data_IF_917269810717
#
_entry.id   IF_917269810717
#
_cell.length_a   1.000
_cell.length_b   1.000
_cell.length_c   1.000
_cell.angle_alpha   90.00
_cell.angle_beta   90.00
_cell.angle_gamma   90.00
#
_symmetry.space_group_name_H-M   'P 1'
#
loop_
_entity.id
_entity.type
_entity.pdbx_description
1 polymer ?
#
# COMPACT_ATOMS: atom_id res chain seq x y z
N UNK A 1 -24.07 -3.38 0.89
CA UNK A 1 -23.36 -4.44 -0.26
C UNK A 1 -24.17 -4.68 -1.53
N UNK A 2 -25.05 -5.35 -1.47
CA UNK A 2 -26.22 -5.39 -2.41
C UNK A 2 -26.40 -4.47 -3.34
N UNK A 3 -27.22 -3.19 -2.59
CA UNK A 3 -27.09 -1.61 -3.68
C UNK A 3 -26.05 -1.76 -3.76
N UNK A 4 -24.54 -1.57 -3.84
CA UNK A 4 -23.57 -1.24 -4.34
C UNK A 4 -23.34 -2.21 -5.33
N UNK A 5 -23.35 -3.18 -5.52
CA UNK A 5 -23.31 -4.69 -6.69
C UNK A 5 -24.55 -3.93 -7.44
N UNK A 6 -25.44 -3.76 -7.36
CA UNK A 6 -26.59 -3.26 -8.07
C UNK A 6 -26.34 -1.93 -8.88
N UNK A 7 -26.00 -0.68 -8.43
CA UNK A 7 -25.71 0.30 -8.74
C UNK A 7 -23.80 0.06 -10.07
N UNK A 8 -23.21 -1.00 -9.56
CA UNK A 8 -22.26 -0.60 -10.70
C UNK A 8 -22.60 -1.29 -11.91
N UNK A 9 -23.93 -2.63 -11.67
CA UNK A 9 -24.48 -3.39 -13.05
C UNK A 9 -25.59 -2.52 -13.86
N UNK A 10 -26.40 -1.76 -12.91
CA UNK A 10 -26.91 -0.84 -13.65
C UNK A 10 -26.41 0.77 -14.30
N UNK A 11 -25.27 1.01 -14.24
CA UNK A 11 -24.03 1.56 -14.50
C UNK A 11 -23.77 1.42 -15.67
N UNK A 12 -23.54 0.04 -15.92
CA UNK A 12 -22.75 -0.86 -17.12
C UNK A 12 -21.64 -0.91 -16.59
N UNK A 13 -20.75 -0.17 -15.64
CA UNK A 13 -19.37 -0.44 -15.21
C UNK A 13 -18.76 -1.98 -15.03
N UNK A 14 -20.14 -2.83 -15.01
CA UNK A 14 -20.12 -3.86 -15.17
C UNK A 14 -21.49 -4.99 -15.52
N UNK A 15 -20.92 -5.79 -16.35
CA UNK A 15 -22.28 -7.11 -17.34
C UNK A 15 -23.08 -7.49 -16.07
N UNK A 16 -22.42 -7.71 -14.77
CA UNK A 16 -23.46 -8.96 -14.14
C UNK A 16 -22.68 -8.70 -12.59
N UNK A 17 -23.73 -8.96 -11.68
CA UNK A 17 -23.28 -8.64 -10.29
C UNK A 17 -21.99 -10.00 -9.84
N UNK A 18 -21.83 -11.13 -10.55
CA UNK A 18 -20.86 -12.13 -10.88
C UNK A 18 -19.69 -11.29 -11.20
N UNK A 19 -19.65 -10.50 -12.24
CA UNK A 19 -18.65 -9.89 -12.94
C UNK A 19 -18.02 -8.45 -11.43
N UNK A 20 -19.30 -7.97 -11.08
CA UNK A 20 -18.69 -7.08 -9.81
C UNK A 20 -17.93 -7.85 -8.39
N UNK A 21 -18.49 -9.01 -8.54
CA UNK A 21 -17.77 -10.41 -7.46
C UNK A 21 -16.32 -10.42 -7.56
N UNK A 22 -15.96 -10.96 -8.78
CA UNK A 22 -15.23 -11.49 -10.02
C UNK A 22 -13.94 -10.19 -9.56
N UNK A 23 -14.61 -9.52 -9.86
CA UNK A 23 -13.33 -8.36 -9.82
C UNK A 23 -12.88 -7.40 -8.40
N UNK A 24 -13.71 -7.48 -7.61
CA UNK A 24 -13.92 -7.25 -6.39
C UNK A 24 -12.67 -8.05 -5.79
N UNK A 25 -12.48 -9.46 -5.95
CA UNK A 25 -11.76 -10.72 -5.18
C UNK A 25 -10.27 -10.49 -6.06
N UNK A 26 -10.15 -10.27 -6.98
CA UNK A 26 -9.28 -9.45 -7.80
C UNK A 26 -8.53 -8.53 -7.70
N UNK A 27 -9.15 -7.02 -7.07
CA UNK A 27 -8.81 -5.86 -6.51
C UNK A 27 -8.00 -6.45 -4.87
N UNK A 28 -8.98 -6.69 -4.28
CA UNK A 28 -8.49 -7.45 -2.98
C UNK A 28 -7.11 -8.32 -2.91
N UNK A 29 -7.18 -9.55 -3.98
CA UNK A 29 -5.57 -10.01 -4.22
C UNK A 29 -4.73 -9.43 -4.58
N UNK A 30 -4.82 -8.42 -5.77
CA UNK A 30 -3.62 -7.58 -5.86
C UNK A 30 -3.25 -6.34 -4.77
N UNK A 31 -4.18 -6.05 -4.05
CA UNK A 31 -3.48 -5.11 -2.78
C UNK A 31 -3.11 -6.21 -2.12
N UNK A 32 -3.56 -7.30 -1.36
CA UNK A 32 -2.64 -8.36 -0.59
C UNK A 32 -1.55 -8.24 -0.63
N UNK A 33 -1.65 -8.91 -2.06
CA UNK A 33 -0.12 -9.49 -2.70
C UNK A 33 0.94 -8.03 -2.75
N UNK A 34 0.45 -6.71 -2.97
CA UNK A 34 1.28 -5.62 -3.23
C UNK A 34 1.51 -5.17 -1.68
N UNK A 35 0.84 -5.56 -0.36
CA UNK A 35 1.29 -5.40 0.92
C UNK A 35 2.03 -6.58 1.02
N UNK A 36 2.16 -7.54 1.19
CA UNK A 36 3.07 -8.41 1.32
C UNK A 36 4.04 -8.38 0.60
N UNK A 37 4.62 -8.36 -0.79
CA UNK A 37 5.68 -8.08 -1.17
C UNK A 37 6.55 -6.14 -0.59
N UNK A 38 5.66 -5.29 -0.15
CA UNK A 38 6.42 -4.23 -0.12
C UNK A 38 6.87 -4.40 1.72
N UNK A 39 6.16 -5.63 2.64
CA UNK A 39 6.41 -5.90 3.60
C UNK A 39 7.94 -6.30 4.10
N UNK A 40 7.64 -7.78 3.13
CA UNK A 40 8.90 -8.41 2.74
C UNK A 40 10.33 -7.76 2.30
N UNK A 41 9.68 -6.94 0.84
CA UNK A 41 11.27 -6.69 -0.12
C UNK A 41 11.51 -5.22 0.46
N UNK A 42 11.16 -4.34 1.77
CA UNK A 42 11.31 -3.23 2.45
C UNK A 42 11.31 -3.09 3.51
N UNK A 43 10.04 -3.78 4.11
CA UNK A 43 10.25 -2.94 5.63
C UNK A 43 10.91 -3.90 6.24
N UNK A 44 10.67 -5.37 5.85
CA UNK A 44 11.42 -6.58 7.14
C UNK A 44 13.13 -6.02 6.78
N UNK A 45 14.13 -5.96 5.13
CA UNK A 45 15.42 -5.26 4.98
C UNK A 45 15.63 -4.09 5.90
N UNK A 46 15.09 -3.07 5.94
CA UNK A 46 14.69 -1.95 6.42
C UNK A 46 15.03 -2.12 8.43
N UNK A 47 14.04 -2.92 8.69
CA UNK A 47 14.07 -3.25 10.22
C UNK A 47 15.23 -4.47 10.34
N UNK A 48 15.46 -5.22 9.61
CA UNK A 48 17.05 -5.89 9.58
C UNK A 48 18.20 -5.15 9.81
N UNK A 49 18.26 -4.08 9.27
CA UNK A 49 19.32 -3.03 9.43
C UNK A 49 19.51 -1.99 10.31
N UNK A 50 18.00 -1.86 11.12
CA UNK A 50 18.29 -1.28 12.52
C UNK A 50 18.60 -2.11 13.37
N UNK A 51 18.17 -3.64 13.66
CA UNK A 51 18.60 -4.23 14.47
C UNK A 51 20.13 -4.51 14.41
N UNK A 52 20.44 -4.57 13.16
CA UNK A 52 22.25 -4.73 12.96
C UNK A 52 23.23 -3.35 13.21
N UNK A 53 22.53 -2.11 13.15
CA UNK A 53 23.43 -1.06 13.39
C UNK A 53 21.41 0.36 13.72
N UNK A 54 21.85 0.30 15.29
CA UNK A 54 20.88 1.20 15.86
C UNK A 54 21.88 2.29 15.90
N UNK A 55 23.01 2.52 15.99
CA UNK A 55 23.36 3.79 15.97
C UNK A 55 23.43 4.58 14.20
N UNK A 56 23.30 3.83 13.28
CA UNK A 56 22.28 4.81 12.04
C UNK A 56 21.09 5.05 12.16
N UNK A 57 20.31 5.40 13.19
CA UNK A 57 19.07 5.81 13.73
C UNK A 57 19.03 6.87 13.63
N UNK A 58 18.48 8.10 13.21
CA UNK A 58 18.14 9.42 12.92
C UNK A 58 16.92 9.84 13.74
N UNK A 59 16.85 10.60 14.94
CA UNK A 59 16.23 11.58 15.67
C UNK A 59 15.42 12.15 14.72
N UNK A 60 14.33 12.59 14.97
CA UNK A 60 13.07 13.44 14.65
C UNK A 60 13.26 14.77 13.71
N UNK A 61 14.08 15.05 14.45
CA UNK A 61 15.27 16.86 14.72
C UNK A 61 16.18 16.33 13.14
N UNK A 62 16.90 15.25 12.85
CA UNK A 62 17.81 15.14 11.57
C UNK A 62 17.04 14.58 10.48
N UNK A 63 16.07 13.87 10.93
CA UNK A 63 15.29 13.87 9.79
C UNK A 63 14.11 14.97 9.25
N UNK A 64 14.06 15.57 9.89
CA UNK A 64 13.14 17.28 9.69
C UNK A 64 14.28 18.20 8.93
N UNK A 65 15.57 17.89 9.13
CA UNK A 65 16.40 19.27 9.08
C UNK A 65 17.12 18.17 7.38
N UNK A 66 16.96 16.71 7.41
CA UNK A 66 17.29 16.21 5.90
C UNK A 66 15.99 16.44 4.98
N UNK A 67 15.29 16.23 5.30
CA UNK A 67 13.95 16.86 4.38
C UNK A 67 13.51 17.98 3.67
N UNK A 68 14.28 19.17 4.64
CA UNK A 68 14.29 20.68 4.44
C UNK A 68 15.46 20.89 3.58
N UNK A 69 16.66 20.21 3.70
CA UNK A 69 17.63 20.34 2.90
C UNK A 69 17.77 19.76 1.03
N UNK A 70 16.74 18.85 1.30
CA UNK A 70 16.14 18.57 0.04
C UNK A 70 15.16 18.85 -0.98
N UNK A 71 14.63 19.83 -0.21
CA UNK A 71 13.63 20.72 -0.88
C UNK A 71 13.97 21.95 -1.26
N UNK A 72 15.39 22.61 -0.79
CA UNK A 72 15.96 23.52 -0.97
C UNK A 72 17.10 23.25 -2.55
N UNK A 73 16.92 21.69 -3.06
CA UNK A 73 17.59 21.69 -4.54
C UNK A 73 16.50 21.49 -5.34
#
# INVERSE_FOLDING_TARGET
MADMVRAKVVSGECASESEVIRDGLRALAARDRAVDAWLLEQVAPAYDRMLADPDGALSVGEVRARLVSLRGQ
#
